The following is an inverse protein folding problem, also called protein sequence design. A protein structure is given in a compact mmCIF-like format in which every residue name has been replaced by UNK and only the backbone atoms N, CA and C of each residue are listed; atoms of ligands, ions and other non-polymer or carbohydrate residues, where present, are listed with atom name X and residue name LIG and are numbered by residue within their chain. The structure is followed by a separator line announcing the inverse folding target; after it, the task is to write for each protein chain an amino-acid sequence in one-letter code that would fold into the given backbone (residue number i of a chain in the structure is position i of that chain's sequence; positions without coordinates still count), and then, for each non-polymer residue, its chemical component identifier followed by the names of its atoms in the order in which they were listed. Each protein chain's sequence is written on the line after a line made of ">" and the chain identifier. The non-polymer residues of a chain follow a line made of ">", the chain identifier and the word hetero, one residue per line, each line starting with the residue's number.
data_IF_531658369609
#
_entry.id   IF_531658369609
#
_cell.length_a   1.000
_cell.length_b   1.000
_cell.length_c   1.000
_cell.angle_alpha   90.00
_cell.angle_beta   90.00
_cell.angle_gamma   90.00
#
_symmetry.space_group_name_H-M   'P 1'
#
loop_
_entity.id
_entity.type
_entity.pdbx_description
1 polymer ?
#
# COMPACT_ATOMS: atom_id res chain seq x y z
N UNK A 1 19.56 -19.21 -6.81
CA UNK A 1 19.16 -18.22 -7.12
C UNK A 1 19.61 -17.00 -6.39
N UNK A 2 20.72 -16.12 -7.18
CA UNK A 2 21.46 -15.08 -6.94
C UNK A 2 20.33 -13.75 -6.40
N UNK A 3 20.11 -13.63 -5.30
CA UNK A 3 19.05 -12.47 -4.89
C UNK A 3 19.52 -11.15 -5.40
N UNK A 4 18.70 -10.29 -6.18
CA UNK A 4 19.03 -9.52 -7.32
C UNK A 4 19.23 -7.88 -6.56
N UNK A 5 19.05 -8.00 -5.13
CA UNK A 5 18.98 -6.74 -4.25
C UNK A 5 20.49 -6.91 -3.72
N UNK A 6 20.96 -5.42 -4.56
CA UNK A 6 22.12 -4.56 -4.01
C UNK A 6 21.85 -4.31 -2.74
N UNK A 7 21.46 -4.20 -2.01
CA UNK A 7 21.32 -3.49 -0.92
C UNK A 7 20.33 -4.48 0.29
N UNK A 8 21.13 -4.07 1.57
CA UNK A 8 20.28 -4.96 2.84
C UNK A 8 19.02 -4.08 3.38
N UNK A 9 18.06 -5.10 3.81
CA UNK A 9 16.86 -4.29 4.34
C UNK A 9 17.81 -2.98 5.57
N UNK A 10 16.88 -2.06 5.30
CA UNK A 10 17.17 -0.73 6.56
C UNK A 10 16.23 -1.20 7.66
N UNK A 11 16.43 -0.67 8.60
CA UNK A 11 15.62 -0.61 9.94
C UNK A 11 15.30 1.15 9.45
N UNK A 12 14.22 1.37 9.74
CA UNK A 12 13.84 2.37 9.51
C UNK A 12 12.83 2.83 10.96
N UNK A 13 12.17 1.95 11.32
CA UNK A 13 11.69 2.17 13.00
C UNK A 13 12.08 0.53 13.23
N UNK A 14 11.12 0.18 14.83
CA UNK A 14 11.19 -1.51 15.43
C UNK A 14 9.85 -2.13 14.46
N UNK A 15 10.28 -2.73 13.65
CA UNK A 15 9.46 -3.53 12.55
C UNK A 15 8.94 -3.39 11.66
N UNK A 16 9.70 -2.10 10.72
CA UNK A 16 9.26 -1.26 9.96
C UNK A 16 10.61 -1.52 8.93
N UNK A 17 10.73 -1.96 7.77
CA UNK A 17 11.42 -1.90 7.22
C UNK A 17 11.48 -1.71 5.87
N UNK A 18 12.78 -0.50 5.09
CA UNK A 18 12.84 -0.16 3.99
C UNK A 18 13.66 -1.24 3.06
N UNK A 19 13.24 -1.22 1.78
CA UNK A 19 14.18 -1.67 0.84
C UNK A 19 14.25 -1.39 -0.43
N UNK A 20 15.57 -0.56 -0.47
CA UNK A 20 15.60 0.25 -1.71
C UNK A 20 15.94 -0.19 -2.55
N UNK A 21 14.86 0.14 -3.97
CA UNK A 21 15.16 -0.03 -5.12
C UNK A 21 15.04 -1.78 -5.49
N UNK A 22 14.32 -1.98 -4.29
CA UNK A 22 13.80 -3.43 -4.43
C UNK A 22 12.86 -4.22 -5.43
N UNK A 23 12.80 -3.13 -6.27
CA UNK A 23 11.87 -3.67 -7.54
C UNK A 23 11.95 -3.08 -8.89
N UNK A 24 12.01 -3.60 -9.68
CA UNK A 24 11.89 -2.41 -11.04
C UNK A 24 10.12 -2.73 -11.69
N UNK A 25 10.14 -1.47 -11.40
CA UNK A 25 8.47 -1.18 -11.48
C UNK A 25 7.95 -1.10 -13.19
N UNK A 26 8.93 -0.96 -14.21
CA UNK A 26 8.58 -0.75 -15.42
C UNK A 26 7.12 -2.06 -16.29
N UNK A 27 7.63 -3.01 -15.29
CA UNK A 27 6.30 -3.94 -16.04
C UNK A 27 4.99 -4.05 -15.07
N UNK A 28 4.93 -3.30 -13.66
CA UNK A 28 3.97 -3.05 -12.46
C UNK A 28 3.27 -1.80 -12.89
N UNK A 29 3.57 -1.52 -14.04
CA UNK A 29 2.57 0.12 -14.99
C UNK A 29 1.83 -0.86 -15.30
N UNK A 30 1.95 -1.58 -16.51
CA UNK A 30 1.11 -1.93 -17.38
C UNK A 30 0.20 -3.19 -16.97
N UNK A 31 0.63 -3.78 -15.85
CA UNK A 31 -0.16 -4.24 -14.51
C UNK A 31 -1.33 -3.75 -13.66
N UNK A 32 -0.95 -2.20 -13.55
CA UNK A 32 -1.55 -1.13 -12.54
C UNK A 32 -2.68 -0.25 -13.86
N UNK A 33 -2.76 -0.12 -15.42
CA UNK A 33 -3.73 -0.11 -16.39
C UNK A 33 -4.48 -0.91 -16.57
N UNK A 34 -3.98 -2.12 -16.57
CA UNK A 34 -4.78 -3.28 -16.97
C UNK A 34 -5.64 -3.39 -16.01
N UNK A 35 -5.55 -3.29 -14.39
CA UNK A 35 -6.21 -3.27 -13.30
C UNK A 35 -7.29 -2.35 -13.61
N UNK A 36 -6.96 -1.11 -13.80
CA UNK A 36 -7.52 0.12 -13.97
C UNK A 36 -8.52 0.01 -15.17
N UNK A 37 -8.24 -0.06 -16.06
CA UNK A 37 -9.40 -0.90 -17.39
C UNK A 37 -10.28 -1.92 -16.89
N UNK A 38 -10.53 -2.43 -15.55
CA UNK A 38 -11.25 -3.26 -15.14
C UNK A 38 -12.08 -3.00 -13.80
N UNK A 39 -11.09 -2.13 -13.57
CA UNK A 39 -11.73 -1.68 -12.03
C UNK A 39 -11.35 -0.03 -11.91
N UNK A 40 -11.69 1.12 -12.56
CA UNK A 40 -11.11 2.50 -12.43
C UNK A 40 -11.11 2.64 -11.60
N UNK A 41 -9.60 4.05 -11.37
CA UNK A 41 -9.78 4.65 -10.14
C UNK A 41 -10.70 5.74 -9.94
N UNK A 42 -10.75 5.56 -8.28
CA UNK A 42 -12.06 6.55 -7.83
C UNK A 42 -11.66 7.76 -6.82
N UNK A 43 -11.90 8.83 -6.67
CA UNK A 43 -11.82 9.32 -5.07
C UNK A 43 -12.95 8.98 -4.43
N UNK A 44 -12.50 8.22 -3.69
CA UNK A 44 -13.60 7.71 -2.37
C UNK A 44 -13.76 8.64 -1.42
N UNK A 45 -14.93 8.27 -0.44
CA UNK A 45 -15.78 9.55 0.44
C UNK A 45 -15.68 9.07 1.58
N UNK A 46 -14.89 9.33 2.60
CA UNK A 46 -14.92 9.29 4.05
C UNK A 46 -16.28 9.81 4.60
N UNK A 47 -16.70 8.84 5.70
CA UNK A 47 -17.96 8.87 6.61
C UNK A 47 -18.50 10.41 6.77
N UNK A 48 -17.48 11.18 6.65
CA UNK A 48 -18.10 12.93 6.88
C UNK A 48 -18.07 13.31 5.96
N UNK A 49 -18.23 12.57 4.50
CA UNK A 49 -18.67 13.38 3.40
C UNK A 49 -17.42 14.02 2.65
N UNK A 50 -16.41 14.14 2.94
CA UNK A 50 -15.00 15.04 2.53
C UNK A 50 -14.31 13.83 1.24
N UNK A 51 -14.30 14.23 -0.03
CA UNK A 51 -13.62 13.23 -1.25
C UNK A 51 -12.07 13.19 -0.41
N UNK A 52 -11.36 12.10 -0.86
CA UNK A 52 -10.10 11.67 -0.39
C UNK A 52 -9.21 12.54 -2.00
N UNK A 53 -8.26 12.97 -1.90
CA UNK A 53 -7.67 13.42 -2.72
C UNK A 53 -6.58 12.40 -3.48
N UNK A 54 -6.13 11.11 -3.10
CA UNK A 54 -5.63 9.97 -3.81
C UNK A 54 -6.85 9.12 -4.46
N UNK A 55 -6.66 8.57 -5.51
CA UNK A 55 -7.59 8.00 -5.93
C UNK A 55 -7.28 6.86 -5.91
N UNK A 56 -8.28 5.80 -5.90
CA UNK A 56 -7.74 4.05 -5.49
C UNK A 56 -8.65 3.42 -6.37
N UNK A 57 -7.92 2.35 -6.26
CA UNK A 57 -8.59 1.22 -7.28
C UNK A 57 -8.00 -0.10 -6.30
N UNK A 58 -8.27 -1.75 -6.35
CA UNK A 58 -8.25 -2.84 -5.79
C UNK A 58 -7.75 -3.75 -6.74
N UNK A 59 -7.28 -4.47 -6.70
CA UNK A 59 -7.24 -6.32 -7.22
C UNK A 59 -7.03 -6.91 -5.90
N UNK A 60 -7.56 -8.46 -6.14
CA UNK A 60 -7.33 -9.36 -5.21
C UNK A 60 -8.59 -9.69 -4.79
N UNK A 61 -8.68 -11.40 -3.78
CA UNK A 61 -10.23 -11.53 -3.46
C UNK A 61 -11.07 -10.78 -2.57
N UNK A 62 -10.40 -9.31 -2.04
CA UNK A 62 -11.12 -8.30 -1.62
C UNK A 62 -10.33 -6.89 -1.53
N UNK A 63 -10.97 -5.73 -2.10
CA UNK A 63 -10.90 -4.47 -1.83
C UNK A 63 -11.31 -3.96 -0.91
N UNK A 64 -10.36 -3.04 -0.36
CA UNK A 64 -11.07 -1.84 0.62
C UNK A 64 -11.64 -0.42 0.38
N UNK A 65 -12.78 -0.45 0.61
CA UNK A 65 -13.64 0.93 0.08
C UNK A 65 -13.83 1.86 1.07
N UNK A 66 -14.51 3.14 1.27
CA UNK A 66 -14.59 3.78 2.09
C UNK A 66 -16.12 4.75 1.50
N UNK A 67 -17.42 4.66 2.18
CA UNK A 67 -18.14 5.59 1.44
C UNK A 67 -18.97 6.67 3.29
N UNK A 68 -20.23 6.93 2.76
CA UNK A 68 -20.72 7.07 3.96
C UNK A 68 -21.26 5.92 5.31
N UNK A 69 -21.08 4.90 4.99
CA UNK A 69 -21.38 3.93 5.65
C UNK A 69 -20.42 3.09 6.57
N UNK A 70 -18.43 3.71 6.23
CA UNK A 70 -17.36 3.47 6.56
C UNK A 70 -16.54 2.81 5.87
N UNK A 71 -15.47 2.31 6.39
CA UNK A 71 -14.32 1.95 6.04
C UNK A 71 -14.33 0.41 6.02
N UNK A 72 -14.24 -0.81 5.55
CA UNK A 72 -14.04 -2.08 5.10
C UNK A 72 -14.01 -2.53 3.55
N UNK A 73 -13.47 -4.16 4.05
CA UNK A 73 -13.00 -4.65 2.73
C UNK A 73 -14.54 -5.70 2.68
N UNK A 74 -14.62 -5.69 1.03
CA UNK A 74 -15.72 -6.15 0.28
C UNK A 74 -15.16 -6.75 -0.87
N UNK A 75 -15.89 -8.22 -1.70
CA UNK A 75 -15.39 -8.94 -2.50
C UNK A 75 -15.77 -8.80 -3.71
N UNK A 76 -16.57 -7.41 -4.07
CA UNK A 76 -16.93 -6.96 -5.10
C UNK A 76 -16.84 -5.27 -5.02
N UNK A 77 -16.57 -4.80 -6.28
CA UNK A 77 -16.30 -3.48 -6.97
C UNK A 77 -17.97 -2.96 -6.28
N UNK A 78 -17.96 -1.84 -5.73
CA UNK A 78 -19.22 -0.99 -5.75
C UNK A 78 -20.13 -0.35 -6.72
N UNK A 79 -19.37 -0.27 -8.03
CA UNK A 79 -19.15 0.52 -8.73
C UNK A 79 -20.30 -0.54 -9.92
N UNK A 80 -19.16 -1.28 -10.04
CA UNK A 80 -19.16 -2.12 -11.50
C UNK A 80 -20.19 -3.33 -11.01
N UNK A 81 -20.82 -3.77 -9.17
CA UNK A 81 -20.66 -4.87 -8.71
C UNK A 81 -20.06 -6.09 -9.62
N UNK A 82 -19.46 -5.87 -9.74
CA UNK A 82 -18.39 -7.21 -9.91
C UNK A 82 -17.48 -7.94 -9.45
N UNK A 83 -16.10 -8.58 -8.83
CA UNK A 83 -15.51 -8.95 -8.42
C UNK A 83 -14.21 -7.92 -8.85
N UNK A 84 -13.01 -7.67 -7.75
CA UNK A 84 -12.05 -7.27 -8.13
C UNK A 84 -11.39 -7.94 -9.15
N UNK A 85 -10.54 -7.17 -9.82
CA UNK A 85 -9.42 -7.90 -11.17
C UNK A 85 -8.73 -8.75 -9.96
N UNK A 86 -8.40 -9.84 -10.88
CA UNK A 86 -7.06 -10.77 -9.72
C UNK A 86 -6.17 -10.45 -9.43
N UNK A 87 -5.83 -10.36 -8.61
CA UNK A 87 -4.01 -9.57 -8.04
C UNK A 87 -2.83 -10.61 -9.01
N UNK A 88 -2.16 -10.08 -9.73
CA UNK A 88 -1.20 -10.58 -10.56
C UNK A 88 -0.42 -11.30 -9.69
N UNK A 89 0.23 -12.81 -10.54
CA UNK A 89 0.62 -13.33 -10.06
C UNK A 89 2.22 -13.25 -9.29
N UNK A 90 3.03 -12.29 -10.35
CA UNK A 90 4.16 -11.45 -9.91
C UNK A 90 3.99 -10.33 -8.98
N UNK A 91 3.22 -9.42 -8.44
CA UNK A 91 2.84 -8.88 -7.38
C UNK A 91 2.08 -9.78 -6.34
N UNK A 92 1.82 -10.94 -6.16
CA UNK A 92 1.61 -11.75 -5.34
C UNK A 92 3.31 -12.22 -4.87
N UNK A 93 3.82 -13.03 -5.87
CA UNK A 93 5.45 -13.93 -5.45
C UNK A 93 6.04 -12.16 -4.67
N UNK A 94 6.35 -10.70 -5.90
CA UNK A 94 7.02 -9.87 -5.27
C UNK A 94 6.28 -9.65 -3.45
N UNK A 95 5.28 -9.52 -3.38
CA UNK A 95 4.34 -9.41 -1.70
C UNK A 95 5.23 -10.08 -0.84
N UNK A 96 5.18 -11.73 -1.28
CA UNK A 96 5.68 -12.20 -0.67
C UNK A 96 6.99 -12.26 0.16
N UNK A 97 7.76 -12.23 -1.23
CA UNK A 97 9.39 -12.47 -1.13
C UNK A 97 9.62 -11.22 0.03
N UNK A 98 9.31 -10.00 -0.53
CA UNK A 98 9.35 -9.02 0.32
C UNK A 98 9.25 -8.95 1.97
N UNK A 99 8.43 -9.77 2.05
CA UNK A 99 8.16 -10.20 3.43
C UNK A 99 8.43 -10.83 4.21
N UNK A 100 9.38 -12.38 3.04
CA UNK A 100 9.91 -13.25 4.02
C UNK A 100 11.49 -12.69 4.15
N UNK A 101 11.72 -11.53 3.28
CA UNK A 101 13.54 -11.06 3.46
C UNK A 101 13.75 -9.75 4.41
N UNK A 102 12.25 -9.59 5.81
CA UNK A 102 12.76 -9.10 6.96
C UNK A 102 11.80 -10.09 7.44
N UNK A 103 11.69 -11.44 7.41
CA UNK A 103 11.50 -12.59 8.86
C UNK A 103 9.92 -12.68 8.67
N UNK A 104 8.70 -12.58 7.53
CA UNK A 104 7.30 -12.33 7.94
C UNK A 104 7.34 -13.95 6.74
N UNK A 105 7.59 -14.93 7.09
CA UNK A 105 7.67 -16.08 6.40
C UNK A 105 6.25 -16.63 5.91
N UNK A 106 5.59 -17.17 4.43
CA UNK A 106 4.49 -17.33 4.66
C UNK A 106 3.19 -16.13 4.81
N UNK A 107 3.61 -15.33 4.38
CA UNK A 107 2.86 -14.12 4.12
C UNK A 107 1.81 -14.25 2.91
N UNK A 108 0.87 -14.36 2.75
CA UNK A 108 0.26 -14.23 1.43
C UNK A 108 -0.94 -13.28 1.43
N UNK A 109 -0.59 -12.25 1.13
CA UNK A 109 -1.85 -11.60 0.79
C UNK A 109 -3.05 -11.66 -0.05
N UNK A 110 -4.23 -11.16 0.30
CA UNK A 110 -5.73 -11.68 -0.14
C UNK A 110 -6.02 -10.09 -0.98
N UNK A 111 -5.54 -8.98 -0.73
CA UNK A 111 -6.07 -7.59 -0.76
C UNK A 111 -4.70 -7.03 -1.25
N UNK A 112 -4.88 -6.56 -2.76
CA UNK A 112 -4.17 -5.16 -2.85
C UNK A 112 -4.66 -3.94 -2.82
N UNK A 113 -4.75 -2.47 -2.55
CA UNK A 113 -4.98 -1.91 -2.24
C UNK A 113 -3.87 -0.47 -3.50
N UNK A 114 -4.59 -0.21 -4.76
CA UNK A 114 -3.68 0.30 -5.82
C UNK A 114 -4.05 2.02 -5.49
N UNK A 115 -2.83 3.09 -4.82
CA UNK A 115 -3.36 4.28 -4.74
C UNK A 115 -2.50 4.49 -6.21
N UNK A 116 -3.31 6.03 -6.30
CA UNK A 116 -2.72 6.80 -7.70
C UNK A 116 -3.02 8.52 -6.86
N UNK A 117 -1.49 8.79 -6.62
CA UNK A 117 -1.35 10.11 -6.01
C UNK A 117 -0.65 10.92 -7.21
N UNK A 118 -1.66 12.29 -7.64
CA UNK A 118 -1.33 13.44 -8.13
C UNK A 118 -0.75 14.80 -7.65
N UNK A 119 0.14 15.40 -8.29
CA UNK A 119 0.16 16.82 -7.56
C UNK A 119 -0.49 17.15 -6.57
N UNK A 120 -0.27 17.02 -5.42
CA UNK A 120 -1.10 18.06 -4.02
C UNK A 120 -1.72 16.76 -3.19
N UNK A 121 -2.06 15.71 -3.97
CA UNK A 121 -2.88 14.47 -3.62
C UNK A 121 -1.93 14.15 -2.44
N UNK A 122 -2.44 13.87 -1.13
CA UNK A 122 -1.99 13.36 0.29
C UNK A 122 -2.87 12.39 0.80
N UNK A 123 -1.96 11.56 1.79
CA UNK A 123 -3.15 10.37 2.94
C UNK A 123 -2.33 11.09 4.04
N UNK A 124 -3.33 11.08 4.98
CA UNK A 124 -3.04 12.11 6.34
C UNK A 124 -2.51 10.47 7.33
N UNK A 125 -1.87 11.44 8.63
CA UNK A 125 -1.50 10.26 9.06
C UNK A 125 -2.94 9.47 9.92
N UNK A 126 -2.82 8.31 9.49
CA UNK A 126 -3.86 6.99 9.39
C UNK A 126 -3.27 5.91 9.95
N UNK A 127 -4.12 4.68 10.58
CA UNK A 127 -3.79 3.23 10.76
C UNK A 127 -4.35 2.53 9.99
N UNK A 128 -4.03 1.63 9.42
CA UNK A 128 -4.27 0.26 8.85
C UNK A 128 -5.05 -0.75 9.72
N UNK A 129 -5.59 -0.80 10.26
CA UNK A 129 -6.96 -1.22 11.04
C UNK A 129 -8.44 -2.45 10.92
N UNK A 130 -8.63 -2.07 9.47
CA UNK A 130 -9.79 -3.08 8.49
C UNK A 130 -9.60 -4.14 8.47
N UNK A 131 -8.17 -4.32 8.68
CA UNK A 131 -7.88 -6.26 8.60
C UNK A 131 -8.42 -6.63 9.77
N UNK A 132 -8.68 -7.89 9.83
CA UNK A 132 -9.15 -9.20 10.26
C UNK A 132 -7.99 -9.83 11.24
N UNK A 133 -6.20 -9.93 11.02
CA UNK A 133 -5.53 -10.69 11.46
C UNK A 133 -4.17 -9.12 11.40
N UNK A 134 -4.21 -8.75 12.61
CA UNK A 134 -2.84 -7.78 12.50
C UNK A 134 -1.79 -8.42 13.26
N UNK A 135 -1.62 -10.52 13.22
CA UNK A 135 0.18 -10.77 13.14
C UNK A 135 0.47 -10.71 11.32
N UNK A 136 -0.34 -10.22 10.72
CA UNK A 136 0.10 -10.41 9.39
C UNK A 136 0.64 -8.98 9.61
N UNK A 137 2.23 -8.60 8.28
CA UNK A 137 2.79 -7.69 7.64
C UNK A 137 2.21 -7.09 6.55
N UNK A 138 1.96 -5.75 6.26
CA UNK A 138 1.87 -5.10 5.64
C UNK A 138 3.18 -4.76 4.16
N UNK A 139 2.97 -4.92 3.17
CA UNK A 139 3.80 -4.47 1.69
C UNK A 139 3.65 -3.09 1.42
N UNK A 140 4.26 -2.55 1.30
CA UNK A 140 4.07 -1.36 0.55
C UNK A 140 4.66 -0.91 -0.58
N UNK A 141 5.07 -1.00 -1.82
CA UNK A 141 5.61 -1.19 -3.07
C UNK A 141 5.51 0.61 -3.59
N UNK A 142 5.98 1.58 -4.07
CA UNK A 142 6.75 2.34 -4.48
C UNK A 142 6.96 2.35 -6.26
N UNK A 143 5.65 3.28 -7.05
CA UNK A 143 5.84 3.32 -8.30
C UNK A 143 5.89 4.52 -8.87
N UNK A 144 6.68 5.26 -9.54
CA UNK A 144 7.07 6.29 -10.24
C UNK A 144 7.50 7.25 -9.36
N UNK A 145 6.77 8.27 -9.16
CA UNK A 145 7.75 9.85 -8.78
C UNK A 145 8.08 9.15 -7.02
N UNK A 146 8.75 10.36 -6.89
CA UNK A 146 9.12 10.07 -4.82
C UNK A 146 8.66 10.90 -4.36
N UNK A 147 7.87 10.58 -2.91
CA UNK A 147 6.76 11.18 -2.16
C UNK A 147 8.08 11.12 -0.50
N UNK A 148 7.36 11.77 0.62
CA UNK A 148 8.15 11.85 1.39
C UNK A 148 6.54 10.84 2.61
N UNK A 149 7.24 9.66 3.18
CA UNK A 149 6.38 8.74 3.73
C UNK A 149 7.01 9.30 4.98
N UNK A 150 5.24 9.59 5.55
CA UNK A 150 5.50 9.54 7.45
C UNK A 150 4.78 7.95 7.86
N UNK A 151 6.00 8.26 9.37
CA UNK A 151 5.76 7.06 10.06
C UNK A 151 6.48 7.50 11.97
N UNK A 152 4.62 7.56 12.26
CA UNK A 152 4.43 8.22 13.84
C UNK A 152 4.69 6.49 14.85
N UNK A 153 3.80 6.94 15.96
CA UNK A 153 4.32 5.88 16.61
C UNK A 153 2.56 5.22 16.91
N UNK A 154 2.19 4.45 17.95
CA UNK A 154 0.82 3.84 18.25
C UNK A 154 -0.07 4.74 18.06
N UNK A 155 0.55 6.25 19.14
CA UNK A 155 -0.59 7.38 19.23
C UNK A 155 -0.61 8.41 18.67
N UNK A 156 -2.01 8.97 18.14
CA UNK A 156 -1.56 10.12 16.75
C UNK A 156 -0.73 11.42 16.97
N UNK A 157 -0.72 11.50 18.54
CA UNK A 157 0.40 12.79 18.65
C UNK A 157 1.78 12.07 19.10
N UNK A 158 2.42 11.08 19.02
CA UNK A 158 3.65 10.41 18.95
C UNK A 158 4.56 11.59 17.66
N UNK A 159 5.67 10.91 17.66
CA UNK A 159 6.24 11.95 16.94
C UNK A 159 6.51 11.70 15.29
N UNK A 160 6.71 11.79 14.63
CA UNK A 160 6.65 11.87 13.34
C UNK A 160 7.83 11.59 12.41
N UNK A 161 8.62 10.76 11.78
CA UNK A 161 9.62 10.62 10.89
C UNK A 161 8.93 11.26 9.81
N UNK A 162 10.24 11.73 8.91
CA UNK A 162 9.92 11.65 7.54
C UNK A 162 10.74 10.54 6.13
N UNK A 163 10.48 10.21 5.83
CA UNK A 163 11.25 9.09 4.61
C UNK A 163 10.67 9.07 3.57
N UNK A 164 12.12 10.10 2.44
CA UNK A 164 12.17 10.46 0.99
C UNK A 164 11.90 8.28 0.84
N UNK A 165 10.82 8.38 -0.45
CA UNK A 165 10.66 6.82 -0.70
C UNK A 165 10.95 7.33 -2.46
N UNK A 166 11.17 6.63 -2.84
CA UNK A 166 11.64 6.85 -4.57
C UNK A 166 11.01 5.05 -5.28
N UNK A 167 11.28 5.49 -6.86
CA UNK A 167 10.70 4.54 -7.62
C UNK A 167 11.38 3.07 -7.44
N UNK A 168 10.44 2.08 -7.31
CA UNK A 168 11.53 0.62 -6.70
C UNK A 168 11.44 0.59 -5.13
N UNK A 169 10.86 1.23 -4.17
CA UNK A 169 11.30 1.02 -2.92
C UNK A 169 9.88 0.36 -2.59
N UNK A 170 10.34 -0.29 -1.42
CA UNK A 170 9.36 -1.17 -0.42
C UNK A 170 9.24 -0.86 0.42
N UNK A 171 8.12 -0.74 1.31
CA UNK A 171 7.98 -0.73 2.72
C UNK A 171 7.27 -1.79 3.12
N UNK A 172 7.86 -2.24 4.94
CA UNK A 172 7.30 -3.86 5.21
C UNK A 172 7.31 -3.34 6.64
N UNK A 173 5.96 -3.64 7.41
CA UNK A 173 5.83 -3.26 8.43
C UNK A 173 4.34 -4.31 9.15
N UNK A 174 5.34 -4.53 10.42
CA UNK A 174 3.99 -5.53 11.08
C UNK A 174 4.50 -5.52 12.47
N UNK A 175 4.09 -7.00 13.26
CA UNK A 175 4.19 -7.01 14.76
C UNK A 175 3.67 -5.86 15.52
N UNK A 176 4.87 -5.05 16.46
CA UNK A 176 4.52 -4.21 17.46
C UNK A 176 4.14 -2.68 16.46
N UNK A 177 4.19 -2.59 15.50
CA UNK A 177 4.40 -1.66 14.34
C UNK A 177 3.40 -1.61 13.38
N UNK A 178 2.25 -2.80 13.59
CA UNK A 178 1.33 -3.57 12.99
C UNK A 178 0.42 -1.85 12.69
N UNK A 179 -0.24 -1.20 13.47
CA UNK A 179 -0.89 -0.60 14.01
C UNK A 179 -0.06 1.38 14.24
N UNK A 180 1.05 1.41 13.77
CA UNK A 180 1.72 3.13 13.92
C UNK A 180 1.09 3.33 12.95
N UNK A 181 1.00 5.28 13.30
CA UNK A 181 0.08 6.13 12.72
C UNK A 181 1.23 5.86 11.42
N UNK A 182 1.11 6.14 10.07
CA UNK A 182 1.71 6.36 8.87
C UNK A 182 0.66 7.36 7.69
N UNK A 183 1.87 7.80 6.95
CA UNK A 183 1.02 8.58 6.05
C UNK A 183 2.14 9.09 4.86
N UNK A 184 1.21 9.66 4.02
CA UNK A 184 2.19 10.61 2.57
C UNK A 184 1.62 11.98 2.65
N UNK A 185 3.02 12.81 2.55
CA UNK A 185 2.96 14.46 2.71
C UNK A 185 2.47 14.92 1.26
N UNK A 186 1.89 15.80 0.64
CA UNK A 186 1.36 16.57 -0.99
C UNK A 186 2.54 15.98 -1.74
N UNK A 187 1.89 15.53 -2.77
CA UNK A 187 3.51 15.14 -3.69
C UNK A 187 3.14 16.40 -4.80
N UNK A 188 4.80 16.60 -4.59
CA UNK A 188 5.24 17.56 -5.39
C UNK A 188 5.14 17.44 -7.07
N UNK A 189 5.18 16.78 -7.18
CA UNK A 189 5.78 16.56 -8.93
C UNK A 189 5.46 15.38 -9.47
N UNK A 190 4.82 15.30 -10.71
CA UNK A 190 4.49 13.69 -11.38
C UNK A 190 3.57 12.98 -10.88
N UNK A 191 3.78 11.68 -11.05
CA UNK A 191 2.97 10.77 -10.78
C UNK A 191 3.42 9.81 -10.12
N UNK A 192 2.79 9.03 -8.99
CA UNK A 192 2.70 8.42 -7.99
C UNK A 192 1.92 7.28 -7.93
N UNK A 193 2.16 6.13 -8.32
CA UNK A 193 1.52 4.65 -7.55
C UNK A 193 2.44 3.75 -6.15
N UNK A 194 1.15 3.92 -5.41
CA UNK A 194 1.79 2.85 -4.22
C UNK A 194 0.45 1.00 -4.22
N UNK A 195 1.35 -0.01 -4.25
CA UNK A 195 0.19 -0.71 -4.47
C UNK A 195 0.66 -0.97 -2.71
N UNK A 196 -0.69 -1.49 -2.18
CA UNK A 196 -0.12 -2.07 -0.30
C UNK A 196 -1.26 -3.08 -0.25
N UNK A 197 -0.12 -4.35 -0.22
CA UNK A 197 -0.64 -5.76 -0.04
C UNK A 197 -0.74 -6.14 1.56
N UNK A 198 -1.98 -6.94 1.59
CA UNK A 198 -2.64 -6.65 2.58
C UNK A 198 -2.95 -8.37 3.04
N UNK A 199 -3.11 -9.30 3.90
CA UNK A 199 -3.94 -9.92 4.27
C UNK A 199 -5.46 -9.25 5.22
N UNK A 200 -5.94 -9.15 4.60
CA UNK A 200 -7.71 -8.61 4.56
C UNK A 200 -8.80 -9.20 5.76
N UNK A 201 -8.60 -11.46 4.72
CA UNK A 201 -9.47 -12.14 5.40
C UNK A 201 -9.27 -12.63 7.10
#
# INVERSE_FOLDING_TARGET
>A
MQTLFANPPIAIAPNIWLLRGYVNTAPLHQDIEAIAAQAPFRHMQVPGGQTMSVAMTNCGHLGWVTDHTGYRYQATDPLSQKPWPALPHSWLALACEAAASVGWQGFVPDACLVNRYEVGARMGLHQDKNERDYSQPIVSVSVGSSCNFQVGGLLRFDSVKSIALHDGDVVVWGGDARLVHHGVRPLKAGLRYNLTFRKAS
#
